data_IF_243807473219
#
_entry.id   IF_243807473219
#
_cell.length_a   1.000
_cell.length_b   1.000
_cell.length_c   1.000
_cell.angle_alpha   90.00
_cell.angle_beta   90.00
_cell.angle_gamma   90.00
#
_symmetry.space_group_name_H-M   'P 1'
#
loop_
_entity.id
_entity.type
_entity.pdbx_description
1 polymer ?
#
# COMPACT_ATOMS: atom_id res chain seq x y z
N UNK A 1 -16.98 19.05 -21.93
CA UNK A 1 -17.57 18.71 -20.65
C UNK A 1 -18.28 19.73 -19.81
N UNK A 2 -18.87 19.46 -19.26
CA UNK A 2 -19.68 20.46 -18.17
C UNK A 2 -19.11 20.71 -16.92
N UNK A 3 -19.26 21.39 -16.09
CA UNK A 3 -18.47 21.69 -14.93
C UNK A 3 -19.06 20.57 -14.03
N UNK A 4 -20.19 20.23 -14.13
CA UNK A 4 -20.79 19.03 -13.24
C UNK A 4 -20.20 18.02 -13.23
N UNK A 5 -20.21 17.36 -14.54
CA UNK A 5 -19.14 16.21 -14.91
C UNK A 5 -17.87 16.23 -14.44
N UNK A 6 -17.03 17.64 -14.36
CA UNK A 6 -15.74 18.03 -14.13
C UNK A 6 -15.30 17.41 -12.61
N UNK A 7 -16.39 18.22 -11.70
CA UNK A 7 -16.75 18.18 -10.54
C UNK A 7 -16.93 16.74 -10.10
N UNK A 8 -17.72 15.86 -10.77
CA UNK A 8 -18.35 14.54 -10.60
C UNK A 8 -16.60 13.90 -10.31
N UNK A 9 -16.05 13.54 -11.97
CA UNK A 9 -14.81 13.42 -11.78
C UNK A 9 -13.77 13.44 -10.85
N UNK A 10 -13.75 14.69 -10.59
CA UNK A 10 -12.59 14.98 -9.81
C UNK A 10 -13.20 14.46 -8.18
N UNK A 11 -14.38 14.38 -7.80
CA UNK A 11 -14.47 14.03 -6.29
C UNK A 11 -14.32 12.21 -6.34
N UNK A 12 -14.81 11.67 -7.77
CA UNK A 12 -14.43 10.20 -7.51
C UNK A 12 -12.83 9.85 -7.94
N UNK A 13 -11.89 10.70 -8.39
CA UNK A 13 -10.58 10.24 -8.05
C UNK A 13 -10.23 10.93 -7.00
N UNK A 14 -10.42 12.10 -6.35
CA UNK A 14 -10.24 12.28 -4.73
C UNK A 14 -10.21 11.06 -3.56
N UNK A 15 -11.38 10.10 -4.00
CA UNK A 15 -12.07 9.10 -3.17
C UNK A 15 -11.21 8.13 -3.29
N UNK A 16 -10.84 7.91 -4.76
CA UNK A 16 -9.88 6.54 -5.12
C UNK A 16 -8.36 6.87 -4.53
N UNK A 17 -7.79 8.65 -4.84
CA UNK A 17 -6.57 8.70 -3.90
C UNK A 17 -6.51 8.13 -2.41
N UNK A 18 -8.04 8.69 -1.87
CA UNK A 18 -7.89 8.13 -0.57
C UNK A 18 -7.98 6.44 -0.07
N UNK A 19 -8.80 5.94 -1.09
CA UNK A 19 -8.66 4.71 -0.86
C UNK A 19 -7.45 3.49 -0.96
N UNK A 20 -7.34 4.09 -2.26
CA UNK A 20 -5.61 3.52 -2.30
C UNK A 20 -4.67 3.73 -1.45
N UNK A 21 -4.19 4.99 -1.11
CA UNK A 21 -3.51 4.89 0.06
C UNK A 21 -3.68 4.55 1.45
N UNK A 22 -4.84 4.20 1.64
CA UNK A 22 -5.16 3.31 2.61
C UNK A 22 -4.74 2.03 2.88
N UNK A 23 -4.97 1.49 1.54
CA UNK A 23 -5.14 -0.03 1.13
C UNK A 23 -2.81 0.12 1.12
N UNK A 24 -2.20 0.90 0.49
CA UNK A 24 -1.10 1.03 0.74
C UNK A 24 -0.44 1.05 2.39
N UNK A 25 -1.12 2.16 2.54
CA UNK A 25 -1.18 1.69 4.64
C UNK A 25 -1.28 0.56 5.46
N UNK A 26 -2.15 -0.08 4.76
CA UNK A 26 -2.76 -1.38 5.67
C UNK A 26 -1.62 -2.58 4.98
N UNK A 27 -1.10 -2.82 4.09
CA UNK A 27 0.03 -3.99 3.31
C UNK A 27 0.90 -3.26 4.05
N UNK A 28 1.60 -1.92 4.33
CA UNK A 28 2.67 -1.92 4.79
C UNK A 28 2.77 -1.93 6.69
N UNK A 29 1.49 -1.85 7.30
CA UNK A 29 1.46 -2.53 8.50
C UNK A 29 1.53 -4.06 8.95
N UNK A 30 1.39 -5.03 7.48
CA UNK A 30 1.17 -6.15 7.81
C UNK A 30 2.58 -6.87 7.19
N UNK A 31 2.97 -5.84 6.66
CA UNK A 31 4.80 -6.35 6.40
C UNK A 31 5.59 -6.12 7.81
N UNK A 32 5.34 -4.81 7.99
CA UNK A 32 6.15 -4.76 9.60
C UNK A 32 5.34 -6.04 10.82
N UNK A 33 4.61 -6.31 10.72
CA UNK A 33 4.27 -7.36 11.57
C UNK A 33 4.69 -8.91 11.15
N UNK A 34 4.73 -9.32 9.97
CA UNK A 34 5.09 -10.26 9.75
C UNK A 34 7.19 -10.41 9.66
N UNK A 35 7.34 -8.86 9.23
CA UNK A 35 8.88 -9.08 9.58
C UNK A 35 9.61 -9.02 11.48
N UNK A 36 8.33 -8.51 12.29
CA UNK A 36 8.92 -8.53 13.56
C UNK A 36 8.60 -9.95 14.13
N UNK A 37 7.87 -10.59 13.50
CA UNK A 37 7.33 -12.19 14.10
C UNK A 37 8.86 -12.90 13.30
N UNK A 38 8.91 -12.93 12.22
CA UNK A 38 10.30 -13.33 11.51
C UNK A 38 11.77 -12.97 12.13
N UNK A 39 11.78 -11.90 12.80
CA UNK A 39 12.71 -11.17 13.79
C UNK A 39 13.07 -12.39 14.67
N UNK A 40 11.53 -12.63 15.51
CA UNK A 40 11.51 -13.36 16.82
C UNK A 40 12.13 -14.65 16.30
N UNK A 41 10.79 -15.62 15.62
CA UNK A 41 11.21 -17.18 14.95
C UNK A 41 12.79 -17.11 14.75
N UNK A 42 13.58 -16.35 14.43
CA UNK A 42 15.20 -16.28 13.60
C UNK A 42 15.99 -16.08 15.37
N UNK A 43 15.84 -15.57 16.38
CA UNK A 43 16.44 -15.46 17.59
C UNK A 43 16.06 -16.84 18.34
N UNK A 44 14.62 -17.24 17.85
CA UNK A 44 14.30 -18.50 18.58
C UNK A 44 15.45 -19.83 18.12
N UNK A 45 15.71 -19.84 15.93
CA UNK A 45 16.40 -20.62 15.81
C UNK A 45 17.47 -20.32 16.40
N UNK A 46 18.00 -19.33 16.73
CA UNK A 46 19.22 -18.82 16.96
C UNK A 46 19.96 -19.64 18.28
N UNK A 47 19.09 -19.45 19.71
CA UNK A 47 18.95 -19.98 20.60
C UNK A 47 19.06 -21.17 20.63
N UNK A 48 18.28 -22.29 19.97
CA UNK A 48 18.06 -23.68 20.02
C UNK A 48 19.72 -23.90 19.00
N UNK A 49 19.79 -23.19 17.97
CA UNK A 49 21.74 -24.13 17.15
C UNK A 49 22.75 -23.29 18.22
N UNK A 50 22.53 -22.75 19.14
CA UNK A 50 23.58 -22.48 20.09
C UNK A 50 23.34 -23.00 20.88
N UNK A 51 22.81 -24.18 21.29
CA UNK A 51 22.46 -25.05 22.51
C UNK A 51 22.00 -24.42 23.52
N UNK A 52 21.26 -23.58 23.55
CA UNK A 52 20.26 -22.96 24.83
C UNK A 52 18.94 -23.04 24.76
N UNK A 53 18.33 -24.13 23.79
CA UNK A 53 17.36 -24.19 23.94
C UNK A 53 16.70 -25.48 24.06
N UNK A 54 15.98 -26.27 24.60
CA UNK A 54 15.16 -27.77 24.90
C UNK A 54 15.68 -28.52 23.95
N UNK A 55 16.28 -29.96 24.19
CA UNK A 55 16.45 -31.09 23.40
C UNK A 55 15.37 -30.83 21.89
N UNK A 56 14.16 -31.10 22.42
CA UNK A 56 13.06 -30.96 21.99
C UNK A 56 12.44 -29.21 20.70
N UNK A 57 13.60 -29.01 21.41
CA UNK A 57 13.00 -27.50 20.40
C UNK A 57 13.87 -28.07 19.04
N UNK A 58 14.72 -28.69 18.85
CA UNK A 58 15.83 -29.28 18.27
C UNK A 58 15.17 -29.51 16.91
N UNK A 59 13.96 -30.67 16.90
CA UNK A 59 13.55 -31.20 16.19
C UNK A 59 12.68 -30.36 15.75
N UNK A 60 12.29 -29.22 16.32
CA UNK A 60 10.85 -28.07 15.83
C UNK A 60 11.86 -27.29 14.93
N UNK A 61 13.53 -27.20 14.70
CA UNK A 61 14.09 -26.35 13.60
C UNK A 61 13.76 -26.22 12.37
N UNK A 62 13.11 -27.39 11.60
CA UNK A 62 13.03 -27.56 10.22
C UNK A 62 11.30 -26.86 10.09
N UNK A 63 10.58 -26.78 10.92
CA UNK A 63 9.39 -26.03 11.14
C UNK A 63 9.12 -24.84 11.63
N UNK A 64 9.90 -24.76 12.12
CA UNK A 64 10.18 -23.31 12.29
C UNK A 64 10.95 -22.13 11.07
N UNK A 65 11.90 -22.79 10.36
CA UNK A 65 12.31 -22.34 9.19
C UNK A 65 11.33 -22.41 8.01
N UNK A 66 10.38 -23.47 7.58
CA UNK A 66 9.30 -23.51 7.09
C UNK A 66 8.39 -22.42 7.19
N UNK A 67 8.15 -21.97 8.34
CA UNK A 67 6.90 -20.80 8.55
C UNK A 67 7.80 -19.52 8.03
N UNK A 68 8.92 -19.59 8.75
CA UNK A 68 9.87 -17.81 8.30
C UNK A 68 9.84 -17.96 6.67
N UNK A 69 10.25 -18.99 6.04
CA UNK A 69 9.88 -18.79 4.23
C UNK A 69 8.36 -18.84 4.02
N UNK A 70 7.79 -19.33 4.57
CA UNK A 70 6.23 -19.13 4.27
C UNK A 70 6.26 -17.29 4.62
N UNK A 71 6.36 -16.88 5.73
CA UNK A 71 6.03 -15.36 5.99
C UNK A 71 7.00 -14.58 5.16
N UNK A 72 7.80 -15.06 4.79
CA UNK A 72 8.85 -14.40 3.70
C UNK A 72 8.17 -13.63 2.26
N UNK A 73 7.34 -15.18 1.99
CA UNK A 73 6.82 -15.05 0.49
C UNK A 73 5.46 -14.40 0.62
N UNK A 74 4.78 -14.32 1.91
CA UNK A 74 3.68 -13.56 2.13
C UNK A 74 3.99 -12.08 2.32
N UNK A 75 5.27 -11.89 2.73
CA UNK A 75 5.93 -9.92 2.70
C UNK A 75 5.71 -9.93 1.37
N UNK A 76 6.60 -11.06 0.32
CA UNK A 76 6.77 -10.67 -1.15
C UNK A 76 5.95 -9.80 -2.02
N UNK A 77 4.25 -10.97 -1.46
CA UNK A 77 2.97 -10.52 -2.41
C UNK A 77 2.61 -9.32 -1.50
N UNK A 78 2.44 -8.93 -0.55
CA UNK A 78 1.84 -7.32 0.42
C UNK A 78 3.12 -7.02 -0.32
N UNK A 79 4.22 -7.18 -0.77
CA UNK A 79 5.33 -5.95 -0.75
C UNK A 79 4.62 -5.61 -2.32
N UNK A 80 4.36 -6.10 -3.10
CA UNK A 80 3.81 -6.19 -4.39
C UNK A 80 2.84 -5.78 -4.55
N UNK A 81 1.28 -6.08 -3.57
CA UNK A 81 0.11 -5.07 -3.60
C UNK A 81 0.15 -3.91 -2.98
N UNK A 82 1.12 -3.67 -2.17
CA UNK A 82 1.60 -2.28 -1.36
C UNK A 82 2.13 -1.44 -2.88
N UNK A 83 3.11 -1.42 -3.44
CA UNK A 83 3.74 -0.98 -4.73
C UNK A 83 1.91 -0.95 -6.08
N UNK A 84 1.76 -1.73 -6.32
CA UNK A 84 0.60 -1.52 -6.68
C UNK A 84 -0.36 -0.80 -6.52
N UNK A 85 -1.02 -0.82 -5.18
CA UNK A 85 -1.74 0.15 -4.53
C UNK A 85 -1.18 2.09 -4.61
N UNK A 86 0.25 1.84 -4.65
CA UNK A 86 0.98 3.03 -4.69
C UNK A 86 0.35 3.94 -5.72
N UNK A 87 1.32 2.84 -6.99
CA UNK A 87 0.48 3.28 -8.49
C UNK A 87 -0.60 3.79 -8.70
N UNK A 88 -1.86 2.93 -8.46
CA UNK A 88 -2.88 3.29 -8.86
C UNK A 88 -3.53 4.55 -7.69
N UNK A 89 -2.92 4.73 -6.50
CA UNK A 89 -3.01 6.11 -5.88
C UNK A 89 -2.31 7.44 -6.89
N UNK A 90 -1.39 7.06 -7.04
CA UNK A 90 -0.32 8.09 -8.12
C UNK A 90 -1.10 8.46 -9.54
N UNK A 91 -1.31 7.41 -10.33
CA UNK A 91 -2.80 7.43 -10.99
C UNK A 91 -3.85 8.45 -11.06
N UNK A 92 -4.30 7.95 -10.14
CA UNK A 92 -5.24 8.78 -9.64
C UNK A 92 -5.30 10.52 -9.04
N UNK A 93 -4.25 10.36 -8.59
CA UNK A 93 -3.79 12.17 -8.09
C UNK A 93 -3.84 12.42 -9.83
N UNK A 94 -2.54 11.64 -10.67
CA UNK A 94 -2.88 12.50 -11.66
C UNK A 94 -4.16 13.00 -12.52
N UNK A 95 -4.77 12.41 -12.59
CA UNK A 95 -6.46 12.39 -12.86
C UNK A 95 -7.11 13.72 -12.09
N UNK A 96 -7.23 13.94 -10.86
CA UNK A 96 -7.61 14.49 -9.85
C UNK A 96 -6.98 15.76 -10.72
N UNK A 97 -5.60 16.23 -10.76
CA UNK A 97 -4.89 17.13 -10.78
C UNK A 97 -5.41 17.39 -12.44
N UNK A 98 -6.24 16.52 -13.50
CA UNK A 98 -6.26 16.84 -14.73
C UNK A 98 -7.35 17.58 -14.63
N UNK A 99 -8.59 17.30 -14.09
CA UNK A 99 -9.50 17.66 -13.94
C UNK A 99 -9.97 18.69 -13.11
N UNK A 100 -9.13 19.12 -12.04
CA UNK A 100 -8.91 20.23 -11.80
C UNK A 100 -8.30 21.44 -12.19
N UNK A 101 -7.15 21.10 -13.35
CA UNK A 101 -7.10 22.52 -13.84
C UNK A 101 -8.16 22.54 -15.19
N UNK A 102 -8.81 21.54 -16.12
CA UNK A 102 -10.09 21.67 -16.65
C UNK A 102 -11.33 22.76 -15.94
N UNK A 103 -11.41 22.22 -14.99
CA UNK A 103 -12.34 22.85 -13.88
C UNK A 103 -11.85 24.89 -13.91
N UNK A 104 -10.54 24.89 -13.74
CA UNK A 104 -9.90 25.88 -13.81
C UNK A 104 -10.41 26.38 -14.68
N UNK A 105 -9.62 26.53 -16.04
CA UNK A 105 -9.97 26.46 -17.75
C UNK A 105 -11.32 27.23 -17.92
N UNK A 106 -11.91 26.27 -18.09
CA UNK A 106 -13.44 26.25 -17.73
C UNK A 106 -14.52 27.55 -17.57
N UNK A 107 -14.26 27.70 -15.69
CA UNK A 107 -14.61 29.14 -14.98
C UNK A 107 -13.40 30.38 -15.52
N UNK A 108 -12.37 30.26 -16.01
CA UNK A 108 -11.89 31.44 -16.19
C UNK A 108 -12.53 31.93 -18.04
N UNK A 109 -12.76 30.89 -18.73
CA UNK A 109 -13.41 31.37 -19.83
C UNK A 109 -14.66 31.56 -20.12
N UNK A 110 -15.28 30.88 -18.59
CA UNK A 110 -16.99 31.56 -18.54
C UNK A 110 -16.97 33.29 -18.18
N UNK A 111 -15.79 33.49 -17.36
CA UNK A 111 -15.33 34.93 -16.65
C UNK A 111 -15.53 35.89 -17.22
N UNK A 112 -14.10 35.19 -18.40
CA UNK A 112 -13.83 36.35 -19.49
C UNK A 112 -14.87 36.18 -20.71
N UNK A 113 -15.78 35.97 -20.79
CA UNK A 113 -17.48 35.88 -21.37
C UNK A 113 -18.50 36.89 -20.36
N UNK A 114 -18.36 37.08 -19.60
CA UNK A 114 -19.10 37.98 -18.82
C UNK A 114 -18.42 39.18 -18.64
N UNK A 115 -17.34 39.42 -19.20
CA UNK A 115 -16.62 40.88 -19.14
C UNK A 115 -16.36 41.58 -20.52
N UNK A 116 -17.42 40.91 -21.21
CA UNK A 116 -16.87 41.27 -22.80
C UNK A 116 -18.51 41.91 -23.27
#
# INVERSE_FOLDING_TARGET
MGLSSLKSNLSYYNNQVAFWQNNANLHNEQISGYDADIADRNDQLRKVRCGQGAPAAADAVPVVQALIDRLQDEISDLCAWRDGAIAERDFSNERAGMYRRYAESTLAAIGNCQEA
#
